data_IF_524934390511
#
_entry.id   IF_524934390511
#
_cell.length_a   1.000
_cell.length_b   1.000
_cell.length_c   1.000
_cell.angle_alpha   90.00
_cell.angle_beta   90.00
_cell.angle_gamma   90.00
#
_symmetry.space_group_name_H-M   'P 1'
#
loop_
_entity.id
_entity.type
_entity.pdbx_description
1 polymer ?
#
# COMPACT_ATOMS: atom_id res chain seq x y z
N UNK A 1 -16.21 12.30 -34.59
CA UNK A 1 -14.69 12.33 -34.05
C UNK A 1 -13.94 12.77 -35.24
N UNK A 2 -13.21 13.60 -35.18
CA UNK A 2 -12.25 13.91 -36.34
C UNK A 2 -11.27 12.81 -37.02
N UNK A 3 -10.80 12.37 -37.79
CA UNK A 3 -9.28 11.71 -38.09
C UNK A 3 -8.40 12.24 -37.49
N UNK A 4 -8.41 13.70 -37.57
CA UNK A 4 -7.02 14.72 -36.90
C UNK A 4 -6.94 13.98 -35.51
N UNK A 5 -7.86 14.01 -34.54
CA UNK A 5 -7.91 13.66 -33.53
C UNK A 5 -7.66 12.29 -32.73
N UNK A 6 -7.93 10.85 -33.55
CA UNK A 6 -7.46 9.81 -33.07
C UNK A 6 -6.24 9.66 -33.96
N UNK A 7 -5.11 10.95 -34.96
CA UNK A 7 -3.54 11.10 -35.01
C UNK A 7 -3.20 11.23 -34.18
N UNK A 8 -4.04 12.42 -33.26
CA UNK A 8 -3.49 12.64 -32.20
C UNK A 8 -3.22 12.04 -30.79
N UNK A 9 -3.88 11.76 -30.66
CA UNK A 9 -4.46 10.22 -29.26
C UNK A 9 -3.20 9.24 -29.75
N UNK A 10 -3.24 8.68 -31.08
CA UNK A 10 -1.85 7.84 -31.15
C UNK A 10 -1.06 7.89 -30.91
N UNK A 11 -0.10 9.62 -31.53
CA UNK A 11 0.62 9.99 -31.48
C UNK A 11 1.19 9.91 -29.75
N UNK A 12 0.06 10.15 -28.98
CA UNK A 12 0.20 10.47 -27.36
C UNK A 12 0.38 8.89 -27.06
N UNK A 13 -0.08 7.90 -27.13
CA UNK A 13 -0.05 7.00 -26.68
C UNK A 13 1.77 6.28 -27.18
N UNK A 14 1.52 6.36 -28.16
CA UNK A 14 2.97 6.08 -28.46
C UNK A 14 4.29 6.63 -27.31
N UNK A 15 4.23 7.83 -27.32
CA UNK A 15 5.23 8.39 -26.22
C UNK A 15 5.27 8.52 -24.83
N UNK A 16 3.59 8.20 -24.33
CA UNK A 16 3.38 7.64 -23.08
C UNK A 16 4.25 5.65 -23.08
N UNK A 17 4.22 5.16 -24.03
CA UNK A 17 4.93 3.98 -23.88
C UNK A 17 6.39 3.66 -24.21
N UNK A 18 6.96 4.93 -25.07
CA UNK A 18 8.24 5.18 -24.74
C UNK A 18 8.54 5.03 -23.64
N UNK A 19 8.30 6.24 -22.92
CA UNK A 19 8.71 6.75 -21.40
C UNK A 19 8.86 5.89 -20.21
N UNK A 20 7.33 4.88 -20.79
CA UNK A 20 7.09 3.69 -19.85
C UNK A 20 8.38 2.29 -19.72
N UNK A 21 8.66 2.12 -21.19
CA UNK A 21 9.81 1.25 -21.76
C UNK A 21 11.52 1.82 -20.87
N UNK A 22 11.46 3.15 -21.47
CA UNK A 22 12.88 4.02 -20.91
C UNK A 22 12.75 3.52 -19.33
N UNK A 23 11.48 4.17 -18.70
CA UNK A 23 11.74 3.70 -16.59
C UNK A 23 12.09 2.30 -16.72
N UNK A 24 11.35 1.19 -17.24
CA UNK A 24 11.60 -0.23 -17.39
C UNK A 24 13.27 -0.21 -17.21
N UNK A 25 13.54 0.27 -18.34
CA UNK A 25 15.48 -0.28 -18.43
C UNK A 25 16.23 0.57 -17.32
N UNK A 26 15.30 1.92 -17.13
CA UNK A 26 16.01 2.20 -15.90
C UNK A 26 16.46 1.74 -14.51
N UNK A 27 14.80 1.61 -14.29
CA UNK A 27 14.76 0.83 -13.09
C UNK A 27 16.13 -0.98 -12.98
N UNK A 28 16.21 -1.16 -14.88
CA UNK A 28 16.45 -2.67 -14.70
C UNK A 28 17.96 -2.10 -14.32
N UNK A 29 18.87 -1.42 -14.65
CA UNK A 29 20.05 -0.88 -14.68
C UNK A 29 20.42 -0.75 -13.47
N UNK A 30 19.57 0.29 -12.76
CA UNK A 30 19.76 0.77 -11.26
C UNK A 30 19.35 -1.06 -10.25
N UNK A 31 18.83 -1.89 -10.64
CA UNK A 31 18.92 -2.98 -10.13
C UNK A 31 20.55 -4.15 -10.58
N UNK A 32 20.47 -3.77 -11.20
CA UNK A 32 21.88 -4.77 -12.05
C UNK A 32 23.48 -3.57 -11.47
N UNK A 33 23.41 -2.58 -11.58
CA UNK A 33 24.36 -1.82 -10.94
C UNK A 33 24.38 -2.15 -8.59
N UNK A 34 22.90 -2.03 -8.41
CA UNK A 34 22.57 -2.75 -6.78
C UNK A 34 23.41 -4.48 -6.95
N UNK A 35 22.90 -5.10 -7.73
CA UNK A 35 23.39 -6.56 -7.94
C UNK A 35 25.09 -6.80 -8.14
N UNK A 36 25.47 -6.14 -8.66
CA UNK A 36 26.86 -5.56 -8.61
C UNK A 36 27.78 -5.06 -7.61
N UNK A 37 27.02 -4.43 -7.18
CA UNK A 37 27.60 -3.62 -5.70
C UNK A 37 27.81 -4.18 -4.76
N UNK A 38 26.81 -5.47 -4.62
CA UNK A 38 26.53 -6.29 -3.06
C UNK A 38 27.03 -7.54 -3.49
N UNK A 39 27.39 -8.18 -4.98
CA UNK A 39 28.17 -8.91 -4.61
C UNK A 39 29.57 -8.54 -4.46
N UNK A 40 30.02 -7.38 -5.03
CA UNK A 40 31.51 -7.05 -4.45
C UNK A 40 31.60 -6.49 -3.66
N UNK A 41 30.43 -6.16 -2.47
CA UNK A 41 30.69 -6.27 -0.95
C UNK A 41 30.56 -7.83 -0.37
N UNK A 42 30.19 -8.73 -1.06
CA UNK A 42 30.36 -10.08 -0.58
C UNK A 42 31.81 -10.97 -0.77
N UNK A 43 32.00 -10.53 -1.64
CA UNK A 43 33.62 -10.98 -2.19
C UNK A 43 34.11 -9.77 -1.56
N UNK A 44 34.38 -8.44 -1.22
CA UNK A 44 35.51 -8.05 -0.43
C UNK A 44 35.49 -8.56 1.27
N UNK A 45 33.86 -8.90 1.96
CA UNK A 45 33.74 -9.64 3.02
C UNK A 45 34.35 -11.47 3.07
N UNK A 46 34.06 -11.51 2.42
CA UNK A 46 34.67 -13.08 2.24
C UNK A 46 36.63 -13.61 1.78
N UNK A 47 36.98 -12.27 0.61
CA UNK A 47 38.53 -12.13 1.02
C UNK A 47 38.80 -11.98 1.94
N UNK A 48 38.60 -10.71 2.44
CA UNK A 48 39.35 -10.06 3.87
C UNK A 48 38.87 -10.86 4.78
N UNK A 49 39.49 -12.29 4.71
CA UNK A 49 39.77 -12.85 6.44
C UNK A 49 39.49 -12.25 7.64
N UNK A 50 38.59 -12.55 8.37
CA UNK A 50 38.25 -12.46 9.93
C UNK A 50 39.02 -13.49 10.48
N UNK A 51 40.01 -14.09 10.38
CA UNK A 51 40.87 -14.75 11.30
C UNK A 51 40.45 -14.04 12.96
N UNK A 52 40.03 -14.91 13.55
CA UNK A 52 39.63 -14.49 15.10
C UNK A 52 38.25 -13.37 15.74
N UNK A 53 37.67 -13.64 15.79
CA UNK A 53 36.25 -13.13 16.58
C UNK A 53 35.48 -14.36 16.85
N UNK A 54 35.20 -15.01 17.54
CA UNK A 54 34.03 -15.87 17.84
C UNK A 54 32.76 -15.86 17.30
N UNK A 55 32.55 -17.03 16.66
CA UNK A 55 31.28 -17.26 15.79
C UNK A 55 29.93 -16.83 16.47
N UNK A 56 29.64 -15.67 17.01
CA UNK A 56 27.98 -15.30 17.63
C UNK A 56 27.65 -15.72 16.09
N UNK A 57 26.03 -16.78 16.64
CA UNK A 57 25.42 -16.98 15.71
C UNK A 57 25.45 -16.43 14.45
N UNK A 58 25.79 -16.93 13.34
CA UNK A 58 26.00 -16.58 11.39
C UNK A 58 24.77 -16.51 11.12
N UNK A 59 23.88 -14.85 11.28
CA UNK A 59 23.06 -14.47 11.26
C UNK A 59 22.69 -15.47 9.89
N UNK A 60 21.53 -16.27 9.34
CA UNK A 60 21.22 -16.56 8.27
C UNK A 60 20.65 -15.66 7.43
N UNK A 61 21.47 -16.65 6.37
CA UNK A 61 21.70 -15.25 4.91
C UNK A 61 20.17 -15.38 4.66
N UNK A 62 20.35 -13.73 4.01
CA UNK A 62 19.04 -13.28 3.64
C UNK A 62 18.77 -14.20 1.92
N UNK A 63 17.77 -14.85 1.81
CA UNK A 63 17.47 -15.78 0.33
C UNK A 63 16.78 -14.30 -0.20
N UNK A 64 16.57 -13.40 0.33
CA UNK A 64 16.08 -12.46 -0.19
C UNK A 64 16.45 -10.91 -0.44
N UNK A 65 17.83 -10.85 -1.00
CA UNK A 65 18.39 -9.79 -0.30
C UNK A 65 18.08 -8.29 -1.34
N UNK A 66 17.11 -8.50 -2.68
CA UNK A 66 17.10 -7.25 -3.50
C UNK A 66 15.35 -7.43 -3.22
N UNK A 67 14.89 -7.98 -2.16
CA UNK A 67 13.29 -8.12 -1.99
C UNK A 67 12.23 -8.19 -3.29
N UNK A 68 13.31 -9.33 -4.25
CA UNK A 68 12.13 -9.65 -5.49
C UNK A 68 11.15 -10.48 -4.87
N UNK A 69 10.96 -11.41 -3.79
CA UNK A 69 10.12 -12.11 -3.29
C UNK A 69 9.34 -11.48 -2.71
N UNK A 70 9.56 -10.71 -2.31
CA UNK A 70 8.86 -9.27 -1.17
C UNK A 70 7.64 -8.33 -1.87
N UNK A 71 8.17 -8.25 -3.11
CA UNK A 71 7.59 -7.34 -4.24
C UNK A 71 6.96 -8.35 -4.72
N UNK A 72 7.14 -9.25 -5.23
CA UNK A 72 5.88 -10.65 -6.28
C UNK A 72 4.76 -10.95 -4.96
N UNK A 73 4.41 -10.47 -4.06
CA UNK A 73 3.76 -11.00 -2.96
C UNK A 73 2.19 -10.21 -3.02
N UNK A 74 0.92 -10.72 -2.66
CA UNK A 74 -0.35 -10.14 -2.53
C UNK A 74 -0.13 -9.11 -1.86
N UNK A 75 0.27 -7.48 -2.30
CA UNK A 75 0.38 -6.18 -1.22
C UNK A 75 -0.67 -5.81 -0.73
N UNK A 76 -1.87 -6.35 -0.85
CA UNK A 76 -3.12 -5.75 -0.27
C UNK A 76 -2.98 -6.87 0.51
N UNK A 77 -3.00 -7.65 0.61
CA UNK A 77 -3.02 -8.87 1.91
C UNK A 77 -2.09 -8.74 2.92
N UNK A 78 -0.85 -8.52 2.05
CA UNK A 78 0.36 -7.71 3.29
C UNK A 78 0.43 -7.06 4.02
N UNK A 79 -0.32 -6.01 3.13
CA UNK A 79 -0.61 -4.67 3.83
C UNK A 79 -1.95 -4.90 4.91
N UNK A 80 -2.83 -5.73 4.81
CA UNK A 80 -3.70 -5.71 5.61
C UNK A 80 -3.17 -6.42 7.12
N UNK A 81 -2.25 -7.63 6.62
CA UNK A 81 -1.41 -8.06 7.87
C UNK A 81 -0.84 -6.80 8.67
N UNK A 82 -0.29 -6.43 8.46
CA UNK A 82 0.51 -5.08 9.20
C UNK A 82 -0.63 -4.19 10.08
N UNK A 83 -1.42 -3.66 9.13
CA UNK A 83 -2.59 -3.12 9.74
C UNK A 83 -3.24 -3.64 10.93
N UNK A 84 -3.50 -4.97 10.66
CA UNK A 84 -4.51 -5.58 11.45
C UNK A 84 -3.48 -5.59 13.09
N UNK A 85 -2.09 -5.56 12.56
CA UNK A 85 -1.02 -5.87 14.06
C UNK A 85 -1.46 -4.19 14.81
N UNK A 86 -1.03 -3.05 14.12
CA UNK A 86 -1.40 -1.89 13.81
C UNK A 86 -2.71 -1.55 14.81
N UNK A 87 -3.63 -2.17 14.15
CA UNK A 87 -5.21 -2.14 14.94
C UNK A 87 -5.19 -2.90 16.66
N UNK A 88 -4.06 -3.59 16.52
CA UNK A 88 -4.63 -4.29 17.68
C UNK A 88 -3.96 -3.46 18.95
N UNK A 89 -2.51 -3.68 18.29
CA UNK A 89 -1.44 -2.37 19.84
C UNK A 89 -1.28 -0.76 19.35
N UNK A 90 -1.98 -0.23 18.10
CA UNK A 90 -2.05 1.39 18.49
C UNK A 90 -3.51 1.62 18.01
N UNK A 91 -4.56 1.16 18.48
CA UNK A 91 -6.03 2.18 17.90
C UNK A 91 -6.43 2.83 18.37
N UNK A 92 -5.12 3.49 19.01
CA UNK A 92 -5.86 5.53 19.68
C UNK A 92 -5.26 5.96 18.57
N UNK A 93 -4.06 5.40 17.73
CA UNK A 93 -3.45 6.35 16.49
C UNK A 93 -4.19 6.09 15.57
N UNK A 94 -4.83 7.47 15.28
CA UNK A 94 -6.19 7.74 13.97
C UNK A 94 -5.53 7.30 12.76
N UNK A 95 -3.95 7.53 12.40
CA UNK A 95 -3.11 7.24 11.09
C UNK A 95 -3.12 5.43 11.11
N UNK A 96 -3.29 4.79 12.02
CA UNK A 96 -3.58 2.86 11.91
C UNK A 96 -5.12 3.16 11.04
N UNK A 97 -6.44 4.00 11.91
CA UNK A 97 -7.48 4.14 11.28
C UNK A 97 -7.75 4.29 9.54
N UNK A 98 -6.77 5.55 9.08
CA UNK A 98 -6.86 5.72 8.20
C UNK A 98 -6.27 5.17 7.13
N UNK A 99 -4.95 4.44 7.51
CA UNK A 99 -4.14 3.26 6.88
C UNK A 99 -5.40 2.45 6.25
N UNK A 100 -6.27 1.28 7.67
CA UNK A 100 -6.90 0.80 7.57
C UNK A 100 -8.17 0.71 6.34
N UNK A 101 -8.42 2.18 6.28
CA UNK A 101 -9.58 2.89 5.05
C UNK A 101 -8.95 2.52 3.63
N UNK A 102 -7.70 2.82 3.65
CA UNK A 102 -6.67 2.76 2.53
C UNK A 102 -7.06 1.41 1.96
N UNK A 103 -6.64 0.61 2.51
CA UNK A 103 -6.45 -0.99 2.04
C UNK A 103 -7.53 -1.28 2.25
N UNK A 104 -8.95 -1.52 2.97
CA UNK A 104 -9.97 -1.79 2.69
C UNK A 104 -11.18 -0.99 1.20
N UNK A 105 -10.55 -0.03 1.12
CA UNK A 105 -10.70 0.43 -0.27
C UNK A 105 -10.74 0.01 -1.23
N UNK A 106 -9.39 -0.32 -1.40
CA UNK A 106 -8.78 -1.03 -2.66
C UNK A 106 -9.02 -2.52 -2.84
N UNK A 107 -9.25 -3.21 -1.03
CA UNK A 107 -9.88 -5.02 -1.15
C UNK A 107 -11.00 -4.75 -1.68
N UNK A 108 -11.88 -3.93 -2.20
CA UNK A 108 -13.42 -3.64 -1.89
C UNK A 108 -14.34 -3.90 -0.56
N UNK A 109 -13.80 -4.42 -0.08
CA UNK A 109 -13.99 -4.67 1.70
C UNK A 109 -15.29 -3.78 2.68
N UNK A 110 -16.14 -3.59 2.63
CA UNK A 110 -17.54 -1.79 2.63
C UNK A 110 -17.30 -2.20 4.23
N UNK A 111 -17.63 -3.62 5.05
CA UNK A 111 -17.54 -3.34 6.16
C UNK A 111 -16.39 -3.28 6.75
N UNK A 112 -15.26 -3.45 6.73
CA UNK A 112 -13.88 -3.23 7.23
C UNK A 112 -14.02 -1.21 6.95
N UNK A 113 -14.16 -1.01 5.52
CA UNK A 113 -14.43 0.20 5.67
C UNK A 113 -14.92 0.91 6.56
N UNK A 114 -16.29 0.62 6.75
CA UNK A 114 -16.78 1.37 7.72
C UNK A 114 -16.35 1.28 9.52
N UNK A 115 -16.11 0.26 9.28
CA UNK A 115 -15.26 -0.32 10.68
C UNK A 115 -13.79 0.98 11.30
N UNK A 116 -13.15 1.18 9.96
CA UNK A 116 -11.90 1.60 10.29
C UNK A 116 -12.91 3.39 10.57
N UNK A 117 -13.79 3.59 9.91
CA UNK A 117 -14.82 4.96 9.54
C UNK A 117 -14.97 5.34 11.17
N UNK A 118 -15.74 4.87 11.72
CA UNK A 118 -16.15 4.92 13.01
C UNK A 118 -15.86 4.97 14.37
N UNK A 119 -13.80 3.71 14.02
CA UNK A 119 -13.21 3.65 15.20
C UNK A 119 -11.82 5.20 14.93
N UNK A 120 -11.64 5.50 13.62
CA UNK A 120 -11.15 6.53 13.50
C UNK A 120 -12.02 8.36 14.17
N UNK A 121 -13.40 8.11 14.31
CA UNK A 121 -14.10 9.12 14.64
C UNK A 121 -14.37 9.47 16.03
N UNK A 122 -14.20 8.01 16.50
CA UNK A 122 -14.31 7.72 18.24
C UNK A 122 -12.83 8.54 18.94
N UNK A 123 -12.22 8.89 18.10
CA UNK A 123 -10.94 9.07 18.62
C UNK A 123 -11.10 10.61 19.16
N UNK A 124 -10.79 11.00 20.24
CA UNK A 124 -11.05 12.89 20.73
C UNK A 124 -9.98 13.72 19.91
N UNK A 125 -8.74 13.49 19.69
CA UNK A 125 -7.56 13.67 19.53
C UNK A 125 -7.70 13.99 17.79
N UNK A 126 -8.56 14.82 17.21
CA UNK A 126 -8.66 14.40 16.08
C UNK A 126 -8.31 16.55 15.80
N UNK A 127 -7.37 16.32 14.83
CA UNK A 127 -6.67 17.92 14.00
C UNK A 127 -7.76 18.04 13.39
N UNK A 128 -7.91 19.42 12.81
CA UNK A 128 -9.08 19.55 11.62
C UNK A 128 -8.03 19.14 10.27
N UNK A 129 -7.14 18.67 9.86
CA UNK A 129 -6.79 18.37 8.71
C UNK A 129 -7.64 16.94 9.17
N UNK A 130 -7.49 16.02 10.00
CA UNK A 130 -7.84 14.95 9.90
C UNK A 130 -9.10 15.18 9.97
N UNK A 131 -9.90 15.68 10.22
CA UNK A 131 -11.21 15.83 10.62
C UNK A 131 -12.15 15.91 8.69
N UNK A 132 -11.22 16.77 8.02
CA UNK A 132 -11.39 16.97 7.16
C UNK A 132 -11.20 15.85 5.65
N UNK A 133 -10.00 14.84 6.07
CA UNK A 133 -9.94 13.72 5.15
C UNK A 133 -10.99 12.62 6.07
N UNK A 134 -11.22 12.84 7.37
CA UNK A 134 -12.34 11.96 6.96
C UNK A 134 -13.76 11.99 6.82
N UNK A 135 -14.15 13.52 6.79
CA UNK A 135 -15.21 13.63 5.80
C UNK A 135 -14.78 13.45 4.43
N UNK A 136 -14.22 13.65 3.62
CA UNK A 136 -13.50 13.18 2.53
C UNK A 136 -13.54 11.46 2.17
N UNK A 137 -12.92 11.08 2.65
CA UNK A 137 -13.37 9.96 3.00
C UNK A 137 -14.48 9.02 3.44
N UNK A 138 -15.31 9.69 4.50
CA UNK A 138 -17.20 9.40 4.03
C UNK A 138 -17.88 9.66 2.75
N UNK A 139 -17.57 10.87 1.87
CA UNK A 139 -17.85 10.79 1.19
C UNK A 139 -17.80 10.06 -0.26
N UNK A 140 -16.64 9.21 0.09
CA UNK A 140 -16.33 7.81 -1.01
C UNK A 140 -16.33 6.91 -0.64
N UNK A 141 -17.40 6.78 0.68
CA UNK A 141 -18.15 5.38 1.02
C UNK A 141 -18.77 5.90 0.27
N UNK A 142 -20.00 6.42 0.57
CA UNK A 142 -21.38 6.68 0.25
C UNK A 142 -21.59 6.43 -0.88
N UNK A 143 -20.14 6.92 -2.12
CA UNK A 143 -20.41 6.12 -3.16
C UNK A 143 -20.10 4.77 -3.83
N UNK A 144 -19.37 4.43 -2.90
CA UNK A 144 -18.84 3.14 -2.91
C UNK A 144 -19.98 1.86 -2.76
N UNK A 145 -20.71 2.62 -1.54
CA UNK A 145 -21.97 1.79 -1.21
C UNK A 145 -23.26 2.03 -1.83
N UNK A 146 -23.15 2.68 -2.81
CA UNK A 146 -24.50 2.18 -4.07
C UNK A 146 -24.38 1.14 -5.13
N UNK A 147 -22.83 0.58 -5.34
CA UNK A 147 -22.63 -0.20 -5.73
C UNK A 147 -22.57 -1.67 -5.26
N UNK A 148 -22.99 -1.06 -3.78
CA UNK A 148 -23.45 -2.71 -3.33
C UNK A 148 -24.75 -3.17 -3.73
N UNK A 149 -25.13 -4.35 -4.04
CA UNK A 149 -26.10 -5.59 -4.51
C UNK A 149 -26.02 -6.76 -3.15
N UNK A 150 -25.54 -6.66 -2.26
CA UNK A 150 -25.87 -7.86 -1.14
C UNK A 150 -26.78 -7.16 0.18
N UNK A 151 -28.05 -7.54 -0.08
CA UNK A 151 -28.97 -6.91 1.24
C UNK A 151 -28.16 -7.22 2.35
N UNK A 152 -27.55 -8.06 3.11
CA UNK A 152 -27.12 -8.22 4.33
C UNK A 152 -26.41 -7.22 4.73
N UNK A 153 -25.23 -7.01 3.75
CA UNK A 153 -24.70 -5.65 4.06
C UNK A 153 -25.15 -4.58 4.15
N UNK A 154 -25.91 -4.14 2.96
CA UNK A 154 -25.97 -3.23 3.07
C UNK A 154 -27.38 -2.76 4.15
N UNK A 155 -27.79 -3.72 5.13
CA UNK A 155 -28.71 -4.15 6.54
C UNK A 155 -27.54 -3.28 7.19
N UNK A 156 -26.78 -3.92 7.31
CA UNK A 156 -25.29 -3.60 8.24
C UNK A 156 -24.85 -2.15 8.10
N UNK A 157 -24.79 -1.80 7.33
CA UNK A 157 -24.44 -0.51 6.95
C UNK A 157 -24.98 0.46 7.19
N UNK A 158 -26.76 0.62 6.73
CA UNK A 158 -27.58 1.11 7.51
C UNK A 158 -27.52 1.62 8.83
N UNK A 159 -27.73 0.95 9.18
CA UNK A 159 -28.04 0.49 11.58
C UNK A 159 -26.94 1.56 11.44
N UNK A 160 -25.72 1.02 11.03
CA UNK A 160 -24.30 1.73 11.46
C UNK A 160 -23.92 3.30 11.19
N UNK A 161 -24.39 3.42 10.02
CA UNK A 161 -24.63 4.81 9.13
C UNK A 161 -24.89 5.67 9.95
N UNK A 162 -25.91 5.35 11.16
CA UNK A 162 -26.14 6.47 11.95
C UNK A 162 -25.71 6.62 12.79
N UNK A 163 -24.59 6.07 13.41
CA UNK A 163 -23.70 6.26 14.32
C UNK A 163 -22.55 7.11 13.79
N UNK A 164 -22.12 7.63 12.50
CA UNK A 164 -21.20 8.13 11.30
C UNK A 164 -21.89 9.68 12.32
N UNK A 165 -21.31 10.44 13.21
CA UNK A 165 -21.73 11.59 13.31
C UNK A 165 -21.29 12.62 12.40
N UNK A 166 -22.17 13.68 12.00
CA UNK A 166 -21.62 15.21 10.63
C UNK A 166 -20.27 15.54 11.52
#
# INVERSE_FOLDING_TARGET
MSAAEKKKKAKRALAKARKAEFKRKEEEELNAKLHKEIEDKEREATKNGKAKANPGPTRPKDDDPFGEKLAAKPALEEAWRFVSILQRYASEDVKTHLAAFDIALRMKKLLLYLQALLKAQKLENLSAETKKELSSRRAMFLEEVKQVTNPVVLKVINEKKAELKE
#
